data_IF_809628629183
#
_entry.id   IF_809628629183
#
_cell.length_a   1.000
_cell.length_b   1.000
_cell.length_c   1.000
_cell.angle_alpha   90.00
_cell.angle_beta   90.00
_cell.angle_gamma   90.00
#
_symmetry.space_group_name_H-M   'P 1'
#
loop_
_entity.id
_entity.type
_entity.pdbx_description
1 polymer ?
#
# COMPACT_ATOMS: atom_id res chain seq x y z
N UNK A 1 -2.29 10.51 1.77
CA UNK A 1 -2.37 9.36 2.38
C UNK A 1 -2.89 8.75 1.11
N UNK A 2 -2.52 7.41 0.49
CA UNK A 2 -3.13 6.35 -0.19
C UNK A 2 -3.84 5.51 0.20
N UNK A 3 -5.06 4.81 0.65
CA UNK A 3 -5.47 3.63 0.99
C UNK A 3 -5.52 2.24 0.23
N UNK A 4 -5.71 1.39 1.01
CA UNK A 4 -6.12 0.07 0.08
C UNK A 4 -5.40 -0.09 -1.07
N UNK A 5 -4.06 0.33 -0.73
CA UNK A 5 -3.13 -0.13 -1.99
C UNK A 5 -3.00 -1.43 -3.16
N UNK A 6 -3.13 -2.19 -2.04
CA UNK A 6 -3.22 -3.89 -2.26
C UNK A 6 -4.78 -4.13 -3.27
N UNK A 7 -5.49 -3.41 -3.30
CA UNK A 7 -6.54 -4.00 -4.23
C UNK A 7 -6.37 -3.87 -6.03
N UNK A 8 -4.60 -2.89 -6.28
CA UNK A 8 -4.26 -2.81 -7.41
C UNK A 8 -4.90 -2.38 -8.69
N UNK A 9 -5.93 -1.29 -8.31
CA UNK A 9 -6.71 -0.56 -9.33
C UNK A 9 -6.12 0.00 -10.35
N UNK A 10 -6.63 0.12 -11.47
CA UNK A 10 -6.06 0.88 -12.45
C UNK A 10 -5.82 2.38 -12.01
N UNK A 11 -6.74 3.10 -11.26
CA UNK A 11 -7.01 4.28 -10.64
C UNK A 11 -5.75 4.62 -9.86
N UNK A 12 -5.44 3.72 -9.25
CA UNK A 12 -4.38 3.63 -7.86
C UNK A 12 -2.85 3.51 -8.58
N UNK A 13 -3.02 2.88 -9.32
CA UNK A 13 -1.57 2.32 -9.76
C UNK A 13 -1.06 3.39 -10.84
N UNK A 14 -2.09 3.91 -11.35
CA UNK A 14 -1.96 5.48 -12.28
C UNK A 14 -1.45 6.70 -11.08
N UNK A 15 -2.13 6.97 -10.25
CA UNK A 15 -1.87 7.89 -9.32
C UNK A 15 -0.35 7.35 -8.77
N UNK A 16 -0.10 6.51 -8.36
CA UNK A 16 1.69 6.11 -7.34
C UNK A 16 2.57 5.95 -8.41
N UNK A 17 2.08 6.28 -10.21
CA UNK A 17 3.11 6.47 -10.67
C UNK A 17 3.20 8.26 -10.80
N UNK A 18 2.48 8.83 -10.79
CA UNK A 18 2.48 10.18 -11.10
C UNK A 18 2.87 10.59 -9.34
N UNK A 19 2.46 10.32 -8.22
CA UNK A 19 3.21 10.42 -7.13
C UNK A 19 4.77 10.03 -6.89
N UNK A 20 5.49 9.23 -7.57
CA UNK A 20 6.56 8.81 -7.67
C UNK A 20 7.59 10.07 -8.67
N UNK A 21 6.97 10.53 -9.56
CA UNK A 21 7.27 11.48 -10.21
C UNK A 21 7.26 13.00 -9.25
N UNK A 22 6.17 13.13 -8.64
CA UNK A 22 6.23 14.30 -7.39
C UNK A 22 7.23 14.47 -6.50
N UNK A 23 7.58 13.07 -5.85
CA UNK A 23 8.44 12.56 -5.06
C UNK A 23 9.57 12.70 -5.56
N UNK A 24 10.23 12.82 -6.85
CA UNK A 24 11.52 13.34 -7.24
C UNK A 24 11.59 14.86 -6.99
N UNK A 25 10.86 15.41 -7.12
CA UNK A 25 10.82 17.19 -7.06
C UNK A 25 10.91 17.29 -5.25
N UNK A 26 12.04 17.53 -4.66
CA UNK A 26 12.46 18.08 -3.98
C UNK A 26 11.43 19.53 -3.46
N UNK A 27 11.10 20.45 -4.45
CA UNK A 27 10.33 21.54 -4.01
C UNK A 27 9.46 21.68 -3.38
N UNK A 28 8.71 19.87 -3.67
CA UNK A 28 7.36 20.03 -3.49
C UNK A 28 7.30 20.39 -2.09
N UNK A 29 8.11 19.55 -1.08
CA UNK A 29 7.78 19.70 0.14
C UNK A 29 6.85 18.84 0.77
N UNK A 30 6.85 17.59 0.68
CA UNK A 30 5.28 17.02 0.92
C UNK A 30 5.81 15.02 0.97
N UNK A 31 4.68 14.58 1.76
CA UNK A 31 5.27 13.41 1.95
C UNK A 31 3.91 12.34 1.86
N UNK A 32 4.27 10.92 1.46
CA UNK A 32 3.12 10.32 1.35
C UNK A 32 3.31 9.16 1.96
N UNK A 33 1.72 8.90 2.61
CA UNK A 33 1.78 7.45 3.37
C UNK A 33 1.12 6.41 2.65
N UNK A 34 1.79 4.88 2.44
CA UNK A 34 0.64 3.78 1.76
C UNK A 34 -0.16 3.30 2.81
N UNK A 35 -1.64 2.90 3.09
CA UNK A 35 -2.34 2.06 3.73
C UNK A 35 -2.52 1.05 3.22
N UNK A 36 -1.87 -0.39 3.69
CA UNK A 36 -2.68 -1.81 2.76
C UNK A 36 -2.70 -2.78 3.65
N UNK A 37 -3.98 -3.39 3.77
CA UNK A 37 -4.32 -4.45 4.96
C UNK A 37 -3.64 -5.74 4.74
N UNK A 38 -2.95 -5.87 3.55
CA UNK A 38 -2.62 -7.33 3.21
C UNK A 38 -0.62 -7.14 2.99
N UNK A 39 -0.59 -8.40 3.10
CA UNK A 39 0.84 -8.54 3.63
C UNK A 39 2.19 -8.14 2.27
N UNK A 40 1.59 -7.96 1.40
CA UNK A 40 2.42 -7.81 -0.19
C UNK A 40 2.84 -6.16 -0.24
N UNK A 41 3.44 -5.67 0.83
CA UNK A 41 4.66 -4.51 1.07
C UNK A 41 5.84 -4.45 0.52
N UNK A 42 6.20 -5.92 0.21
CA UNK A 42 7.38 -5.46 -0.23
C UNK A 42 7.18 -5.25 -1.65
N UNK A 43 6.45 -5.56 -2.78
CA UNK A 43 5.94 -4.82 -3.89
C UNK A 43 5.53 -3.51 -3.86
N UNK A 44 5.23 -2.67 -2.91
CA UNK A 44 5.51 -1.37 -2.75
C UNK A 44 6.62 -1.17 -2.29
N UNK A 45 7.87 -1.68 -1.41
CA UNK A 45 8.70 -1.08 -0.61
C UNK A 45 9.78 -1.23 -1.64
N UNK A 46 10.04 -2.26 -2.95
CA UNK A 46 10.25 -2.16 -3.77
C UNK A 46 10.36 -1.26 -4.90
N UNK A 47 8.97 -0.68 -5.07
CA UNK A 47 9.14 0.39 -6.44
C UNK A 47 9.29 1.66 -5.83
N UNK A 48 9.53 2.23 -4.59
CA UNK A 48 9.92 3.08 -4.26
C UNK A 48 11.79 3.04 -4.30
N UNK A 49 12.15 4.00 -4.59
CA UNK A 49 13.73 3.64 -4.61
C UNK A 49 14.34 5.48 -3.70
N UNK A 50 14.85 5.68 -2.45
CA UNK A 50 15.08 4.38 -1.64
C UNK A 50 14.06 3.96 -1.28
N UNK A 51 13.70 2.48 -0.32
CA UNK A 51 12.67 2.08 -0.38
C UNK A 51 12.27 2.67 1.47
N UNK A 52 10.69 2.69 1.35
CA UNK A 52 10.35 3.45 2.26
C UNK A 52 10.37 2.61 3.56
N UNK A 53 10.45 3.16 4.86
CA UNK A 53 10.10 2.29 6.03
C UNK A 53 8.67 1.85 6.19
N UNK A 54 8.67 0.66 6.22
CA UNK A 54 7.41 -0.16 6.54
C UNK A 54 7.10 -0.14 8.25
N UNK A 55 5.86 -0.13 8.93
CA UNK A 55 5.44 -0.13 10.07
C UNK A 55 3.88 -1.29 9.97
N UNK A 56 3.88 -2.57 10.62
CA UNK A 56 3.06 -3.06 10.92
C UNK A 56 2.18 -2.85 12.18
N UNK A 57 0.66 -2.78 11.63
CA UNK A 57 0.08 -1.93 12.71
C UNK A 57 -0.66 -3.30 13.34
N UNK A 58 -0.60 -3.81 14.82
CA UNK A 58 -1.49 -5.07 14.90
C UNK A 58 -3.07 -4.68 14.53
N UNK A 59 -3.59 -5.64 14.18
CA UNK A 59 -5.38 -5.26 14.02
C UNK A 59 -5.72 -6.03 15.26
N UNK A 60 -7.19 -5.74 15.66
CA UNK A 60 -7.77 -6.48 16.59
C UNK A 60 -8.66 -7.46 15.77
N UNK A 61 -8.90 -8.49 15.81
CA UNK A 61 -9.78 -9.44 15.39
C UNK A 61 -10.86 -10.08 16.05
N UNK A 62 -12.19 -10.48 15.46
CA UNK A 62 -13.30 -11.73 15.92
C UNK A 62 -12.72 -12.71 15.31
N UNK A 63 -12.77 -14.24 16.12
CA UNK A 63 -13.07 -15.46 15.41
C UNK A 63 -14.06 -15.53 14.23
N UNK A 64 -13.81 -15.61 13.46
CA UNK A 64 -14.89 -15.59 12.30
C UNK A 64 -14.42 -17.16 11.49
N UNK A 65 -16.01 -17.58 11.82
CA UNK A 65 -15.81 -19.95 11.09
C UNK A 65 -15.87 -19.61 9.42
N UNK A 66 -14.94 -20.00 8.86
CA UNK A 66 -14.73 -19.91 7.47
C UNK A 66 -15.35 -20.96 7.18
N UNK A 67 -16.48 -20.84 6.13
CA UNK A 67 -17.72 -22.01 5.85
C UNK A 67 -17.23 -22.39 4.25
N UNK A 68 -16.24 -23.42 3.41
CA UNK A 68 -16.37 -23.67 2.17
C UNK A 68 -17.54 -24.53 1.40
N UNK A 69 -17.47 -24.70 0.38
CA UNK A 69 -18.74 -25.46 -0.61
C UNK A 69 -17.41 -27.03 -0.07
N UNK A 70 -18.17 -27.82 0.56
CA UNK A 70 -17.34 -29.25 0.82
C UNK A 70 -18.04 -29.64 -0.99
N UNK A 71 -16.91 -30.89 -1.43
CA UNK A 71 -16.96 -31.71 -2.50
C UNK A 71 -18.34 -32.56 -2.41
#
# INVERSE_FOLDING_TARGET
VVDEVHERSLDTDVLLGLIKRLLADKSLNFRVCLMSATMDEDKFTKYFNPAPPTIDIPGRTFPVTDLFVKD
#
